data_IF_478306742875
#
_entry.id   IF_478306742875
#
_cell.length_a   1.000
_cell.length_b   1.000
_cell.length_c   1.000
_cell.angle_alpha   90.00
_cell.angle_beta   90.00
_cell.angle_gamma   90.00
#
_symmetry.space_group_name_H-M   'P 1'
#
loop_
_entity.id
_entity.type
_entity.pdbx_description
1 polymer ?
#
# COMPACT_ATOMS: atom_id res chain seq x y z
N UNK A 1 8.66 -12.81 -1.90
CA UNK A 1 7.01 -12.75 -1.29
C UNK A 1 7.32 -12.16 0.04
N UNK A 2 7.82 -11.75 0.91
CA UNK A 2 7.79 -11.21 2.37
C UNK A 2 7.56 -9.58 1.72
N UNK A 3 8.47 -9.17 1.29
CA UNK A 3 8.80 -7.91 1.07
C UNK A 3 7.48 -7.78 0.19
N UNK A 4 6.94 -7.95 -0.54
CA UNK A 4 5.62 -7.76 -1.43
C UNK A 4 4.87 -7.50 -0.80
N UNK A 5 4.29 -8.41 0.66
CA UNK A 5 3.51 -8.26 1.59
C UNK A 5 3.89 -6.98 2.33
N UNK A 6 5.02 -6.64 2.53
CA UNK A 6 5.41 -5.42 3.52
C UNK A 6 4.78 -4.20 2.61
N UNK A 7 5.22 -4.23 0.97
CA UNK A 7 4.53 -3.07 0.06
C UNK A 7 3.22 -2.94 0.03
N UNK A 8 2.44 -4.25 0.39
CA UNK A 8 0.88 -3.82 0.04
C UNK A 8 0.44 -3.46 2.28
N UNK A 9 0.85 -3.70 2.43
CA UNK A 9 0.87 -3.22 4.21
C UNK A 9 1.31 -1.47 4.33
N UNK A 10 2.26 -1.06 3.52
CA UNK A 10 2.85 0.22 3.66
C UNK A 10 1.80 0.83 3.00
N UNK A 11 1.49 0.63 1.65
CA UNK A 11 0.78 1.05 0.78
C UNK A 11 -0.75 1.38 1.48
N UNK A 12 -1.44 0.26 1.54
CA UNK A 12 -2.59 0.28 2.44
C UNK A 12 -2.97 1.22 3.72
N UNK A 13 -1.50 1.22 4.23
CA UNK A 13 -1.25 2.25 5.63
C UNK A 13 -1.35 3.86 5.23
N UNK A 14 -0.52 4.12 3.79
CA UNK A 14 -0.81 5.48 3.75
C UNK A 14 -2.00 5.89 3.31
N UNK A 15 -2.60 4.78 2.00
CA UNK A 15 -3.85 5.20 1.66
C UNK A 15 -5.18 5.45 2.37
N UNK A 16 -5.25 4.72 3.75
CA UNK A 16 -6.00 5.02 4.79
C UNK A 16 -5.61 6.49 5.82
N UNK A 17 -4.33 5.98 6.01
CA UNK A 17 -4.16 7.32 7.29
C UNK A 17 -3.78 8.72 6.33
N UNK A 18 -3.19 8.88 4.98
CA UNK A 18 -2.94 10.24 4.38
C UNK A 18 -4.30 10.95 4.12
N UNK A 19 -5.26 10.33 3.77
CA UNK A 19 -6.85 11.12 3.05
C UNK A 19 -7.00 11.71 4.69
N UNK A 20 -7.21 11.15 5.56
CA UNK A 20 -7.85 11.65 6.93
C UNK A 20 -6.64 12.36 7.94
N UNK A 21 -5.67 12.56 7.51
CA UNK A 21 -4.62 13.82 8.15
C UNK A 21 -4.16 14.94 7.37
N UNK A 22 -4.35 14.52 5.72
CA UNK A 22 -4.36 15.21 4.79
C UNK A 22 -5.29 16.51 4.23
N UNK A 23 -6.61 15.65 5.11
CA UNK A 23 -7.73 15.92 4.58
C UNK A 23 -7.72 17.89 5.04
N UNK A 24 -8.33 18.85 3.63
CA UNK A 24 -8.48 20.25 4.00
C UNK A 24 -9.80 20.50 4.94
N UNK A 25 -9.71 21.84 5.54
CA UNK A 25 -11.30 21.63 6.20
C UNK A 25 -12.29 22.01 5.35
N UNK A 26 -13.74 20.91 5.79
CA UNK A 26 -14.76 20.98 4.97
C UNK A 26 -15.95 21.89 5.85
N UNK A 27 -15.78 23.22 4.91
CA UNK A 27 -16.79 24.10 5.49
C UNK A 27 -17.83 23.82 5.08
N UNK A 28 -18.83 23.15 5.93
CA UNK A 28 -20.43 22.85 6.22
C UNK A 28 -21.06 24.05 5.39
N UNK A 29 -20.91 25.57 5.22
CA UNK A 29 -21.74 26.48 4.59
C UNK A 29 -20.39 27.60 4.87
N UNK A 30 -21.38 28.70 3.99
CA UNK A 30 -20.57 29.82 3.93
C UNK A 30 -20.03 30.63 4.75
N UNK A 31 -20.95 30.65 5.79
CA UNK A 31 -21.18 31.04 6.97
C UNK A 31 -20.30 30.82 8.31
N UNK A 32 -19.90 29.15 7.90
CA UNK A 32 -19.21 28.81 9.09
C UNK A 32 -17.98 29.61 10.00
N UNK A 33 -18.00 30.12 10.96
CA UNK A 33 -16.80 30.63 11.71
C UNK A 33 -15.64 30.03 11.43
N UNK A 34 -14.47 30.17 10.98
CA UNK A 34 -13.17 29.46 11.29
C UNK A 34 -12.81 29.63 12.65
N UNK A 35 -12.34 27.89 12.63
CA UNK A 35 -11.75 27.57 14.12
C UNK A 35 -10.18 28.46 14.24
N UNK A 36 -10.15 28.90 15.69
CA UNK A 36 -9.27 29.67 16.18
C UNK A 36 -7.45 28.60 15.48
N UNK A 37 -6.87 29.60 14.64
CA UNK A 37 -5.41 29.04 14.34
C UNK A 37 -4.63 27.95 14.94
N UNK A 38 -4.54 27.21 14.93
CA UNK A 38 -3.61 26.02 15.39
C UNK A 38 -2.14 25.87 14.74
N UNK A 39 -1.28 27.05 15.50
CA UNK A 39 -0.08 27.15 14.82
C UNK A 39 0.24 26.96 13.54
N UNK A 40 1.55 27.64 13.61
CA UNK A 40 2.44 28.63 12.11
C UNK A 40 2.64 26.96 11.33
N UNK A 41 1.19 26.71 10.41
CA UNK A 41 1.76 25.75 9.10
C UNK A 41 2.54 26.84 8.00
N UNK A 42 4.12 26.53 8.22
CA UNK A 42 4.42 27.03 6.80
C UNK A 42 4.03 26.73 5.90
N UNK A 43 4.07 26.87 4.63
CA UNK A 43 4.25 26.87 3.22
C UNK A 43 2.52 27.03 2.67
N UNK A 44 2.56 28.37 2.35
CA UNK A 44 1.68 28.65 1.02
C UNK A 44 2.41 28.49 -0.34
N UNK A 45 2.57 27.20 -1.07
CA UNK A 45 2.20 26.80 -2.27
C UNK A 45 1.77 26.07 -2.91
N UNK A 46 0.96 26.91 -4.17
CA UNK A 46 -0.11 25.89 -5.02
C UNK A 46 -1.10 25.37 -4.02
N UNK A 47 -2.52 25.65 -4.84
CA UNK A 47 -3.65 24.79 -4.35
C UNK A 47 -3.49 23.19 -4.15
N UNK A 48 -3.36 23.22 -2.50
CA UNK A 48 -2.95 21.65 -2.17
C UNK A 48 -4.17 20.59 -2.35
N UNK A 49 -5.40 21.38 -2.30
CA UNK A 49 -6.51 20.23 -2.45
C UNK A 49 -6.68 20.03 -3.81
N UNK A 50 -6.08 20.12 -4.86
CA UNK A 50 -5.85 19.60 -6.59
C UNK A 50 -4.75 18.44 -6.25
N UNK A 51 -3.65 18.54 -5.60
CA UNK A 51 -2.41 17.29 -4.86
C UNK A 51 -3.05 16.11 -4.36
N UNK A 52 -4.11 16.78 -2.80
CA UNK A 52 -4.76 16.10 -2.01
C UNK A 52 -5.96 15.19 -3.08
N UNK A 53 -6.68 15.55 -3.96
CA UNK A 53 -7.89 14.49 -4.72
C UNK A 53 -6.69 14.03 -5.69
N UNK A 54 -5.78 13.64 -6.34
CA UNK A 54 -5.22 12.78 -7.37
C UNK A 54 -4.59 11.59 -6.29
N UNK A 55 -3.88 12.28 -5.45
CA UNK A 55 -3.03 11.39 -4.37
C UNK A 55 -3.77 9.95 -4.30
N UNK A 56 -5.10 10.24 -3.92
CA UNK A 56 -6.29 8.93 -3.51
C UNK A 56 -6.22 7.68 -5.08
N UNK A 57 -6.07 8.38 -5.80
CA UNK A 57 -6.31 7.71 -7.53
C UNK A 57 -4.78 6.85 -7.52
N UNK A 58 -3.53 7.48 -7.42
CA UNK A 58 -2.51 7.14 -7.45
C UNK A 58 -2.19 5.79 -6.62
N UNK A 59 -2.88 5.49 -5.16
CA UNK A 59 -2.21 4.62 -4.30
C UNK A 59 -3.18 3.80 -4.52
N UNK A 60 -4.52 4.17 -5.29
CA UNK A 60 -5.16 2.55 -5.33
C UNK A 60 -4.79 2.12 -6.50
N UNK A 61 -3.93 2.78 -7.61
CA UNK A 61 -3.61 2.35 -8.68
C UNK A 61 -2.10 1.68 -8.32
N UNK A 62 -1.37 1.97 -7.13
CA UNK A 62 -0.57 1.44 -6.99
C UNK A 62 -0.57 -0.02 -5.89
N UNK A 63 -1.59 0.26 -5.55
CA UNK A 63 -2.19 -0.96 -4.36
C UNK A 63 -2.70 -2.47 -5.31
N UNK A 64 -3.09 -1.87 -6.41
CA UNK A 64 -3.89 -3.21 -7.16
C UNK A 64 -2.59 -3.42 -8.01
N UNK A 65 -1.66 -3.31 -8.53
CA UNK A 65 -0.39 -3.31 -8.92
C UNK A 65 0.22 -4.34 -8.29
N UNK A 66 0.63 -3.84 -7.15
CA UNK A 66 1.04 -4.88 -6.07
C UNK A 66 0.46 -5.91 -5.55
N UNK A 67 -0.78 -6.03 -5.76
CA UNK A 67 -1.31 -7.39 -5.92
C UNK A 67 -1.57 -8.13 -6.79
N UNK A 68 -1.29 -7.78 -7.83
CA UNK A 68 -1.03 -8.41 -9.28
C UNK A 68 0.15 -9.20 -8.79
N UNK A 69 1.31 -8.30 -8.38
CA UNK A 69 2.59 -8.48 -8.59
C UNK A 69 2.47 -10.11 -7.52
N UNK A 70 1.94 -9.73 -6.40
CA UNK A 70 1.80 -10.91 -5.33
C UNK A 70 1.18 -12.05 -5.73
N UNK A 71 0.61 -11.95 -6.72
CA UNK A 71 -0.52 -13.09 -7.10
C UNK A 71 0.49 -13.80 -7.82
N UNK A 72 0.87 -13.19 -9.05
CA UNK A 72 2.44 -13.60 -9.84
C UNK A 72 3.60 -14.44 -9.23
N UNK A 73 3.66 -13.87 -8.22
CA UNK A 73 4.83 -13.83 -7.22
C UNK A 73 4.30 -16.02 -6.57
N UNK A 74 3.06 -15.92 -5.62
CA UNK A 74 2.18 -16.78 -4.99
C UNK A 74 2.56 -17.77 -6.67
N UNK A 75 1.65 -17.31 -7.88
CA UNK A 75 1.53 -18.56 -8.23
C UNK A 75 3.07 -18.97 -9.21
N UNK A 76 4.12 -18.19 -9.02
CA UNK A 76 5.41 -18.60 -9.02
C UNK A 76 6.31 -19.83 -8.42
N UNK A 77 5.73 -20.32 -7.15
CA UNK A 77 6.11 -20.73 -5.75
C UNK A 77 6.13 -22.31 -6.04
N UNK A 78 7.63 -22.77 -6.44
CA UNK A 78 7.94 -24.57 -6.95
C UNK A 78 6.13 -24.82 -6.10
N UNK A 79 5.68 -26.03 -6.75
CA UNK A 79 4.46 -26.47 -6.61
C UNK A 79 5.12 -27.80 -6.01
N UNK A 80 5.00 -28.07 -4.67
CA UNK A 80 5.40 -28.51 -3.66
C UNK A 80 4.29 -30.05 -4.14
N UNK A 81 4.69 -30.76 -5.29
CA UNK A 81 3.80 -31.90 -5.96
C UNK A 81 4.09 -32.97 -4.82
N UNK A 82 3.45 -33.63 -4.28
CA UNK A 82 3.88 -34.65 -3.22
C UNK A 82 3.90 -33.80 -1.66
N UNK A 83 4.28 -32.84 -1.52
CA UNK A 83 4.34 -31.99 -0.02
C UNK A 83 6.09 -31.81 0.18
N UNK A 84 5.93 -31.97 1.50
CA UNK A 84 7.56 -32.09 2.15
C UNK A 84 7.99 -33.78 1.93
N UNK A 85 7.73 -34.31 1.69
CA UNK A 85 8.00 -36.01 1.88
C UNK A 85 8.56 -35.59 0.66
N UNK A 86 7.97 -35.85 -0.70
CA UNK A 86 8.26 -35.49 -1.83
C UNK A 86 9.89 -34.78 -2.62
N UNK A 87 9.90 -33.66 -1.66
CA UNK A 87 10.48 -32.87 -1.67
C UNK A 87 12.13 -33.83 -1.05
N UNK A 88 11.92 -34.14 0.58
CA UNK A 88 13.06 -34.70 0.92
C UNK A 88 13.50 -36.23 0.14
N UNK A 89 12.39 -36.79 -0.39
CA UNK A 89 12.97 -37.92 -1.01
C UNK A 89 13.89 -37.45 -2.44
N UNK A 90 13.61 -36.64 -3.30
CA UNK A 90 14.43 -36.06 -4.19
C UNK A 90 15.90 -35.51 -4.15
N UNK A 91 15.50 -34.91 -2.26
CA UNK A 91 16.91 -34.63 -1.51
C UNK A 91 18.28 -35.81 -1.42
N UNK A 92 17.22 -36.92 -1.02
CA UNK A 92 17.68 -37.71 -0.59
C UNK A 92 18.78 -38.45 -1.96
N UNK A 93 18.02 -38.61 -2.92
CA UNK A 93 18.13 -38.89 -4.43
C UNK A 93 19.67 -38.24 -4.90
N UNK A 94 19.89 -37.05 -4.53
CA UNK A 94 20.64 -35.66 -5.21
C UNK A 94 21.89 -35.98 -4.19
N UNK A 95 21.97 -36.59 -3.01
CA UNK A 95 22.81 -37.25 -1.66
C UNK A 95 23.86 -38.19 -2.10
N UNK A 96 23.30 -38.78 -3.04
CA UNK A 96 23.70 -40.43 -3.66
C UNK A 96 24.61 -40.55 -4.39
N UNK A 97 24.57 -39.52 -5.14
CA UNK A 97 25.55 -38.89 -6.33
C UNK A 97 26.96 -38.30 -5.34
#
# INVERSE_FOLDING_TARGET
>A
LKEQLNSIVAITFNALGTPQRDAPPVQLSPKYPDPPPSAPTTTATNDPTAAFREQPKKLRADFVKAAKQFDALVASLPLSDGGEESQLRRIAEFQII
#
